data_IF_650839381873
#
_entry.id   IF_650839381873
#
_cell.length_a   1.000
_cell.length_b   1.000
_cell.length_c   1.000
_cell.angle_alpha   90.00
_cell.angle_beta   90.00
_cell.angle_gamma   90.00
#
_symmetry.space_group_name_H-M   'P 1'
#
loop_
_entity.id
_entity.type
_entity.pdbx_description
1 polymer ?
#
# COMPACT_ATOMS: atom_id res chain seq x y z
N UNK A 1 20.45 8.60 4.22
CA UNK A 1 19.18 8.65 4.30
C UNK A 1 18.89 9.05 2.69
N UNK A 2 18.19 8.41 2.29
CA UNK A 2 17.78 9.41 0.29
C UNK A 2 16.87 10.07 0.62
N UNK A 3 17.26 11.56 -0.02
CA UNK A 3 16.25 12.47 -0.35
C UNK A 3 14.98 12.71 -1.03
N UNK A 4 14.26 12.09 -1.41
CA UNK A 4 13.55 12.46 -2.80
C UNK A 4 13.38 13.43 -2.85
N UNK A 5 13.43 14.09 -4.14
CA UNK A 5 13.16 15.61 -5.11
C UNK A 5 11.49 15.73 -4.72
N UNK A 6 10.80 14.26 -4.19
CA UNK A 6 9.24 14.83 -4.28
C UNK A 6 8.40 14.14 -3.49
N UNK A 7 7.48 15.02 -2.85
CA UNK A 7 6.89 14.30 -2.01
C UNK A 7 6.30 12.72 -2.15
N UNK A 8 6.02 11.87 -1.47
CA UNK A 8 5.69 10.57 -1.36
C UNK A 8 4.05 10.68 -1.73
N UNK A 9 3.32 11.26 -1.65
CA UNK A 9 1.94 11.32 -2.34
C UNK A 9 1.81 11.54 -3.98
N UNK A 10 2.96 11.98 -4.32
CA UNK A 10 3.49 12.93 -5.56
C UNK A 10 3.54 11.29 -6.07
N UNK A 11 4.78 11.01 -5.47
CA UNK A 11 5.48 9.62 -5.97
C UNK A 11 3.85 8.30 -6.65
N UNK A 12 3.26 8.00 -5.43
CA UNK A 12 1.76 7.59 -5.78
C UNK A 12 1.19 7.69 -6.92
N UNK A 13 1.27 9.17 -6.76
CA UNK A 13 -0.09 9.56 -8.32
C UNK A 13 0.94 8.95 -9.67
N UNK A 14 2.28 8.56 -9.98
CA UNK A 14 2.77 8.31 -10.72
C UNK A 14 3.13 7.14 -10.86
N UNK A 15 2.06 6.26 -10.14
CA UNK A 15 2.21 4.76 -10.18
C UNK A 15 1.04 4.40 -10.69
N UNK A 16 1.05 3.19 -11.57
CA UNK A 16 -0.54 2.82 -12.25
C UNK A 16 -1.58 2.28 -10.85
N UNK A 17 -2.34 3.23 -10.59
CA UNK A 17 -3.52 3.09 -9.76
C UNK A 17 -4.19 1.26 -10.19
N UNK A 18 -4.10 0.81 -11.12
CA UNK A 18 -4.56 -0.31 -11.18
C UNK A 18 -4.06 -1.73 -10.98
N UNK A 19 -2.02 -1.13 -10.54
CA UNK A 19 -1.39 -2.33 -10.08
C UNK A 19 -0.86 -2.02 -8.35
N UNK A 20 -1.13 -0.51 -8.15
CA UNK A 20 -0.48 -0.01 -7.05
C UNK A 20 -1.73 0.48 -6.20
N UNK A 21 -1.11 -0.24 -4.54
CA UNK A 21 -2.14 1.26 -3.82
C UNK A 21 -1.49 1.38 -2.69
N UNK A 22 -2.02 2.65 -1.91
CA UNK A 22 -1.36 3.48 -1.08
C UNK A 22 -1.98 1.94 -0.13
N UNK A 23 -1.16 1.57 1.15
CA UNK A 23 -1.82 1.14 2.61
C UNK A 23 -1.39 1.58 3.72
N UNK A 24 -0.44 2.78 3.90
CA UNK A 24 -0.01 3.65 4.48
C UNK A 24 0.80 4.85 4.02
N UNK A 25 1.20 5.55 5.24
CA UNK A 25 1.48 7.11 5.17
C UNK A 25 2.98 6.99 4.09
N UNK A 26 3.84 5.84 4.50
CA UNK A 26 5.10 5.41 4.02
C UNK A 26 5.27 4.62 3.22
N UNK A 27 3.97 3.26 2.65
CA UNK A 27 3.95 2.29 1.72
C UNK A 27 2.72 2.33 0.91
N UNK A 28 3.52 1.82 -0.55
CA UNK A 28 2.48 1.76 -1.61
C UNK A 28 2.87 0.52 -2.14
N UNK A 29 2.38 -0.65 -2.37
CA UNK A 29 2.29 -1.72 -2.42
C UNK A 29 1.49 -2.35 -3.77
N UNK A 30 2.15 -2.74 -4.51
CA UNK A 30 1.90 -3.88 -5.85
C UNK A 30 0.23 -5.07 -5.70
N UNK A 31 -0.84 -4.67 -5.78
CA UNK A 31 -2.10 -5.50 -5.70
C UNK A 31 -1.39 -7.01 -5.70
N UNK A 32 -1.18 -7.24 -7.07
CA UNK A 32 -0.86 -8.34 -7.73
C UNK A 32 0.60 -9.24 -6.64
N UNK A 33 1.12 -8.47 -5.71
CA UNK A 33 1.47 -9.73 -4.99
C UNK A 33 1.62 -9.59 -3.64
N UNK A 34 0.08 -9.46 -3.62
CA UNK A 34 -0.48 -9.84 -1.96
C UNK A 34 -0.30 -11.55 -2.07
N UNK A 35 0.33 -11.64 -0.62
CA UNK A 35 0.27 -12.79 -0.60
C UNK A 35 -0.52 -13.34 0.56
N UNK A 36 -1.25 -12.75 1.17
CA UNK A 36 -2.35 -13.07 2.16
C UNK A 36 -2.74 -11.61 3.31
N UNK A 37 -3.79 -11.34 3.57
CA UNK A 37 -3.93 -10.23 4.22
C UNK A 37 -4.80 -11.09 5.89
N UNK A 38 -3.89 -10.42 6.79
CA UNK A 38 -4.34 -10.81 8.03
C UNK A 38 -4.40 -9.45 9.08
N UNK A 39 -6.05 -9.26 9.73
CA UNK A 39 -6.38 -8.41 10.49
C UNK A 39 -6.21 -6.26 9.76
N UNK A 40 -5.09 -5.61 10.18
CA UNK A 40 -4.89 -5.26 9.77
C UNK A 40 -3.63 -4.96 9.11
N UNK A 41 -2.96 -5.91 8.45
CA UNK A 41 -1.87 -6.06 7.88
C UNK A 41 -1.48 -7.06 6.76
N UNK A 42 -0.86 -6.58 5.62
CA UNK A 42 -0.80 -7.09 3.83
C UNK A 42 0.70 -7.66 4.66
N UNK A 43 0.43 -9.10 3.82
CA UNK A 43 1.99 -9.92 3.81
C UNK A 43 1.93 -10.16 2.36
N UNK A 44 3.70 -9.83 2.18
CA UNK A 44 4.21 -10.26 0.85
C UNK A 44 5.02 -10.60 0.91
N UNK A 45 4.78 -12.20 0.72
CA UNK A 45 5.72 -13.52 1.08
C UNK A 45 6.00 -13.05 2.39
N UNK A 46 7.81 -13.02 3.08
CA UNK A 46 7.55 -13.01 4.30
C UNK A 46 7.54 -11.41 5.23
N UNK A 47 6.68 -10.36 4.19
CA UNK A 47 6.95 -9.41 4.80
C UNK A 47 5.98 -8.80 5.15
N UNK A 48 5.60 -8.74 6.63
CA UNK A 48 4.63 -7.76 6.88
C UNK A 48 4.55 -6.47 6.86
N UNK A 49 3.73 -5.88 6.78
CA UNK A 49 3.43 -4.61 6.19
C UNK A 49 2.42 -4.19 6.80
N UNK A 50 2.13 -2.90 7.94
CA UNK A 50 0.63 -2.49 8.95
C UNK A 50 -0.02 -1.55 7.73
N UNK A 51 -1.43 -1.96 8.00
CA UNK A 51 -2.17 -0.90 6.84
C UNK A 51 -2.47 0.24 8.35
N UNK A 52 -2.15 0.99 7.57
CA UNK A 52 -2.53 2.34 8.79
C UNK A 52 -4.27 2.66 8.70
N UNK A 53 -4.36 3.01 9.63
CA UNK A 53 -6.25 3.31 9.69
C UNK A 53 -6.56 4.41 8.85
N UNK A 54 -6.23 5.09 8.75
CA UNK A 54 -6.84 6.22 7.49
C UNK A 54 -7.13 5.47 6.29
N UNK A 55 -6.10 4.42 5.92
CA UNK A 55 -5.88 3.42 4.53
C UNK A 55 -7.07 2.32 4.58
N UNK A 56 -7.14 2.19 5.72
CA UNK A 56 -7.73 0.90 5.81
C UNK A 56 -8.82 0.68 5.04
N UNK A 57 -9.90 1.66 5.23
CA UNK A 57 -11.40 1.36 4.51
C UNK A 57 -11.18 1.32 3.00
N UNK A 58 -10.33 2.16 2.38
CA UNK A 58 -10.03 2.22 0.84
C UNK A 58 -9.68 1.22 0.50
N UNK A 59 -8.47 0.67 1.17
CA UNK A 59 -7.63 -0.36 0.97
C UNK A 59 -8.95 -1.64 0.56
N UNK A 60 -9.60 -2.30 1.74
CA UNK A 60 -10.60 -3.08 1.52
C UNK A 60 -11.69 -3.09 0.42
N UNK A 61 -12.13 -1.71 0.24
CA UNK A 61 -12.90 -1.36 -0.89
C UNK A 61 -12.30 -2.00 -2.37
N UNK A 62 -11.07 -1.50 -2.72
CA UNK A 62 -10.18 -1.71 -3.42
C UNK A 62 -9.79 -3.22 -4.05
N UNK A 63 -9.63 -3.78 -3.10
CA UNK A 63 -10.02 -5.65 -3.06
C UNK A 63 -10.82 -6.32 -3.40
N UNK A 64 -12.02 -5.45 -3.27
CA UNK A 64 -13.18 -6.03 -3.24
C UNK A 64 -13.89 -6.46 -1.89
N UNK A 65 -13.70 -6.25 -0.92
CA UNK A 65 -14.31 -6.29 0.58
C UNK A 65 -15.01 -5.43 0.98
#
# INVERSE_FOLDING_TARGET
MIMPSMAFSNFAELLPQSAFIRIHRSFIINKARITHIEGNRVFINTIEIPIGSNYKDDFLKEIGF
#
